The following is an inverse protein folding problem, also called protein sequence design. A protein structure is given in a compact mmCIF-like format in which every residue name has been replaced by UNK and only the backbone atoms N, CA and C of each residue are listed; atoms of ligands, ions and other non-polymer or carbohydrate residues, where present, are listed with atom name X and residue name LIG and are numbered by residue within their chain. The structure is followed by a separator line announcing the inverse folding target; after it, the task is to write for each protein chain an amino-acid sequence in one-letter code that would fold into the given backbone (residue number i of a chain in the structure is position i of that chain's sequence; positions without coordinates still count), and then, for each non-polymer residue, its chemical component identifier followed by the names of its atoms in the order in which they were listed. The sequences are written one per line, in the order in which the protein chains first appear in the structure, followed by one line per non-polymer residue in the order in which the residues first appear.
data_IF_122530036308
#
_entry.id   IF_122530036308
#
_cell.length_a   1.000
_cell.length_b   1.000
_cell.length_c   1.000
_cell.angle_alpha   90.00
_cell.angle_beta   90.00
_cell.angle_gamma   90.00
#
_symmetry.space_group_name_H-M   'P 1'
#
loop_
_entity.id
_entity.type
_entity.pdbx_description
1 polymer ?
#
# COMPACT_ATOMS: atom_id res chain seq x y z
N UNK A 1 3.17 -21.71 3.24
CA UNK A 1 3.28 -22.52 2.02
C UNK A 1 2.56 -22.45 1.12
N UNK A 2 1.03 -22.68 1.32
CA UNK A 2 -0.35 -22.36 0.43
C UNK A 2 0.30 -21.30 -0.57
N UNK A 3 0.96 -20.03 -0.42
CA UNK A 3 0.82 -18.76 -1.24
C UNK A 3 2.19 -18.87 -2.13
N UNK A 4 3.12 -19.92 -1.66
CA UNK A 4 4.41 -20.27 -2.28
C UNK A 4 3.88 -21.06 -3.50
N UNK A 5 3.10 -22.06 -2.88
CA UNK A 5 2.71 -23.22 -3.73
C UNK A 5 1.91 -22.30 -5.28
N UNK A 6 0.58 -21.68 -4.63
CA UNK A 6 0.11 -20.66 -5.66
C UNK A 6 1.22 -19.59 -6.68
N UNK A 7 1.99 -19.24 -5.86
CA UNK A 7 3.14 -18.71 -6.89
C UNK A 7 3.88 -18.93 -8.03
N UNK A 8 4.58 -20.89 -7.79
CA UNK A 8 4.70 -22.00 -8.24
C UNK A 8 3.83 -22.09 -9.24
N UNK A 9 2.58 -22.17 -9.46
CA UNK A 9 1.23 -22.52 -10.31
C UNK A 9 0.77 -21.60 -11.13
N UNK A 10 1.24 -20.26 -10.45
CA UNK A 10 1.05 -19.32 -11.61
C UNK A 10 2.25 -18.97 -12.41
N UNK A 11 3.64 -19.28 -12.12
CA UNK A 11 4.54 -19.40 -13.10
C UNK A 11 4.77 -20.50 -14.01
N UNK A 12 4.15 -21.70 -13.85
CA UNK A 12 4.24 -22.54 -14.62
C UNK A 12 2.61 -22.70 -15.41
N UNK A 13 1.60 -21.38 -15.23
CA UNK A 13 0.62 -21.01 -16.06
C UNK A 13 0.97 -20.57 -16.97
N UNK A 14 0.06 -20.33 -18.18
CA UNK A 14 0.41 -19.70 -19.16
C UNK A 14 0.37 -17.83 -19.29
N UNK A 15 0.54 -17.52 -18.06
CA UNK A 15 0.69 -15.78 -17.71
C UNK A 15 2.11 -15.85 -17.41
N UNK A 16 2.36 -17.06 -16.62
CA UNK A 16 4.02 -17.29 -16.24
C UNK A 16 4.96 -17.50 -17.03
N UNK A 17 4.51 -18.29 -18.30
CA UNK A 17 5.10 -18.67 -19.06
C UNK A 17 5.98 -17.05 -20.22
N UNK A 18 4.52 -16.90 -20.36
CA UNK A 18 4.62 -15.41 -21.14
C UNK A 18 5.13 -14.19 -20.67
N UNK A 19 5.04 -14.01 -19.45
CA UNK A 19 5.96 -13.12 -18.51
C UNK A 19 6.82 -13.72 -17.27
N UNK A 20 7.88 -14.48 -17.66
CA UNK A 20 8.53 -15.56 -17.14
C UNK A 20 9.46 -14.08 -15.78
N UNK A 21 9.45 -13.04 -16.27
CA UNK A 21 10.09 -11.80 -15.70
C UNK A 21 9.07 -11.46 -13.98
N UNK A 22 8.04 -11.64 -14.42
CA UNK A 22 6.65 -11.44 -13.39
C UNK A 22 7.37 -12.43 -12.08
N UNK A 23 7.62 -14.10 -11.88
CA UNK A 23 7.80 -15.05 -11.13
C UNK A 23 8.88 -14.91 -10.55
N UNK A 24 10.00 -14.03 -11.26
CA UNK A 24 11.29 -14.17 -10.91
C UNK A 24 11.68 -12.55 -9.81
N UNK A 25 10.60 -11.27 -10.35
CA UNK A 25 10.32 -10.60 -9.44
C UNK A 25 9.70 -10.64 -7.87
N UNK A 26 8.64 -11.99 -8.07
CA UNK A 26 7.93 -12.09 -7.14
C UNK A 26 8.94 -13.09 -6.03
N UNK A 27 9.56 -13.63 -6.47
CA UNK A 27 10.40 -14.56 -5.86
C UNK A 27 11.53 -14.09 -5.50
N UNK A 28 12.46 -12.74 -5.87
CA UNK A 28 13.69 -11.99 -5.14
C UNK A 28 12.54 -11.22 -4.33
N UNK A 29 11.57 -10.86 -4.18
CA UNK A 29 11.11 -9.86 -2.83
C UNK A 29 9.82 -11.08 -2.42
N UNK A 30 9.84 -12.14 -2.35
CA UNK A 30 9.48 -13.12 -1.56
C UNK A 30 9.77 -13.04 -0.11
N UNK A 31 10.69 -12.98 0.79
CA UNK A 31 11.37 -12.69 1.93
C UNK A 31 10.37 -11.55 2.48
N UNK A 32 10.08 -10.61 2.11
CA UNK A 32 9.31 -9.17 2.03
C UNK A 32 8.22 -9.06 1.78
N UNK A 33 7.73 -10.26 1.20
CA UNK A 33 6.34 -10.54 1.33
C UNK A 33 5.59 -11.59 1.91
N UNK A 34 6.32 -12.22 2.59
CA UNK A 34 5.85 -13.60 3.56
C UNK A 34 5.54 -12.58 4.88
N UNK A 35 6.16 -11.85 5.37
CA UNK A 35 5.15 -11.10 6.66
C UNK A 35 3.71 -10.54 6.87
N UNK A 36 3.76 -10.53 5.35
CA UNK A 36 1.81 -9.78 4.96
C UNK A 36 0.95 -10.91 5.32
N UNK A 37 1.43 -12.06 5.09
CA UNK A 37 0.72 -13.48 5.58
C UNK A 37 0.12 -13.93 6.58
N UNK A 38 1.09 -12.87 7.66
CA UNK A 38 1.13 -13.10 9.38
C UNK A 38 -0.03 -12.21 9.63
N UNK A 39 -0.56 -11.53 9.21
CA UNK A 39 -1.57 -10.26 9.42
C UNK A 39 -3.18 -10.83 9.35
N UNK A 40 -3.87 -11.04 10.35
CA UNK A 40 -5.24 -10.93 9.84
C UNK A 40 -6.02 -10.64 9.03
N UNK A 41 -7.01 -11.03 8.09
CA UNK A 41 -7.53 -11.18 6.85
C UNK A 41 -8.37 -9.83 6.65
N UNK A 42 -9.22 -8.86 8.58
CA UNK A 42 -9.26 -7.60 7.99
C UNK A 42 -8.21 -6.47 8.09
N UNK A 43 -6.78 -7.02 8.28
CA UNK A 43 -5.61 -6.18 8.53
C UNK A 43 -5.11 -6.05 6.98
N UNK A 44 -4.98 -7.36 6.37
CA UNK A 44 -4.61 -7.15 4.97
C UNK A 44 -5.39 -7.28 4.04
N UNK A 45 -6.71 -7.20 4.38
CA UNK A 45 -7.67 -6.32 3.03
C UNK A 45 -7.30 -4.83 3.18
N UNK A 46 -6.83 -3.82 4.25
CA UNK A 46 -6.24 -2.71 3.78
C UNK A 46 -5.10 -2.69 3.22
N UNK A 47 -4.28 -3.56 3.59
CA UNK A 47 -2.93 -3.39 3.04
C UNK A 47 -3.06 -3.64 1.55
N UNK A 48 -3.29 -4.65 1.04
CA UNK A 48 -3.57 -5.11 -0.59
C UNK A 48 -4.86 -4.33 -1.58
N UNK A 49 -5.53 -3.05 -0.82
CA UNK A 49 -6.23 -2.44 -1.50
C UNK A 49 -5.09 -1.32 -2.03
N UNK A 50 -4.91 -1.38 -3.30
CA UNK A 50 -3.49 -0.29 -3.73
C UNK A 50 -4.78 1.19 -4.05
N UNK A 51 -5.94 1.50 -4.07
CA UNK A 51 -6.71 2.62 -3.78
C UNK A 51 -6.63 3.38 -3.47
N UNK A 52 -6.25 3.63 -2.37
CA UNK A 52 -5.95 4.80 -1.16
C UNK A 52 -4.36 5.96 -1.76
N UNK A 53 -3.52 4.37 -2.09
CA UNK A 53 -1.70 4.94 -2.98
C UNK A 53 -2.41 5.38 -4.58
N UNK A 54 -2.83 4.71 -4.78
CA UNK A 54 -3.32 5.04 -6.68
C UNK A 54 -3.79 6.36 -6.67
N UNK A 55 -4.96 6.56 -6.04
CA UNK A 55 -5.61 7.73 -5.87
C UNK A 55 -5.02 9.15 -5.73
N UNK A 56 -4.03 8.67 -4.49
CA UNK A 56 -3.17 9.98 -3.93
C UNK A 56 -1.96 10.18 -5.38
N UNK A 57 -1.70 9.01 -5.52
CA UNK A 57 -0.56 9.21 -7.11
C UNK A 57 -0.73 9.69 -8.47
N UNK A 58 -2.28 9.44 -8.56
CA UNK A 58 -3.17 10.12 -9.62
C UNK A 58 -3.33 11.54 -9.28
N UNK A 59 -3.84 12.27 -8.40
CA UNK A 59 -4.01 13.39 -8.10
C UNK A 59 -2.48 14.00 -8.44
N UNK A 60 -1.45 13.41 -7.62
CA UNK A 60 -0.27 14.15 -7.51
C UNK A 60 0.26 14.13 -9.17
N UNK A 61 0.13 12.67 -9.99
CA UNK A 61 0.39 13.16 -11.09
C UNK A 61 -0.04 14.15 -12.39
N UNK A 62 -1.32 14.17 -11.78
CA UNK A 62 -2.45 15.50 -12.88
C UNK A 62 -2.10 16.62 -12.36
N UNK A 63 -1.57 16.85 -10.71
CA UNK A 63 -1.00 18.42 -10.67
C UNK A 63 0.36 18.94 -11.28
N UNK A 64 1.20 17.74 -11.16
CA UNK A 64 2.81 17.76 -11.75
C UNK A 64 2.60 17.69 -13.24
N UNK A 65 1.67 17.15 -14.36
CA UNK A 65 1.62 16.94 -15.57
C UNK A 65 0.69 19.10 -16.04
N UNK A 66 -0.25 19.46 -14.52
CA UNK A 66 -1.10 20.03 -15.41
C UNK A 66 0.29 21.63 -15.16
N UNK A 67 1.26 21.59 -14.09
CA UNK A 67 2.29 22.32 -14.11
C UNK A 67 3.36 22.25 -15.41
N UNK A 68 3.80 21.42 -16.41
CA UNK A 68 4.49 21.25 -17.02
C UNK A 68 6.11 21.19 -16.40
N UNK A 69 6.61 22.01 -16.54
CA UNK A 69 8.26 22.82 -15.66
C UNK A 69 7.87 23.36 -14.59
N UNK A 70 9.05 22.86 -13.56
CA UNK A 70 9.62 23.68 -12.52
C UNK A 70 10.65 24.30 -12.47
N UNK A 71 10.53 25.49 -11.60
CA UNK A 71 12.14 26.68 -11.71
C UNK A 71 13.06 25.93 -11.01
N UNK A 72 12.92 25.42 -10.43
CA UNK A 72 14.00 24.83 -9.19
C UNK A 72 13.15 23.46 -8.28
N UNK A 73 13.83 22.91 -7.47
CA UNK A 73 12.98 21.68 -6.60
C UNK A 73 12.08 21.93 -5.58
N UNK A 74 12.22 22.79 -5.09
CA UNK A 74 11.85 23.49 -3.93
C UNK A 74 10.46 24.41 -4.34
N UNK A 75 9.93 24.89 -5.96
CA UNK A 75 8.36 24.87 -6.26
C UNK A 75 7.92 23.61 -6.73
N UNK A 76 8.65 22.51 -7.06
CA UNK A 76 8.32 21.39 -7.29
C UNK A 76 7.56 20.82 -5.84
N UNK A 77 8.53 20.57 -4.85
CA UNK A 77 8.15 20.15 -3.19
C UNK A 77 6.84 21.19 -2.84
N UNK A 78 6.64 22.34 -3.03
CA UNK A 78 5.87 22.97 -2.78
C UNK A 78 4.58 22.46 -3.10
N UNK A 79 4.19 22.60 -4.42
CA UNK A 79 3.47 22.09 -5.04
C UNK A 79 2.93 20.52 -4.80
N UNK A 80 3.75 19.43 -4.36
CA UNK A 80 3.30 18.33 -3.89
C UNK A 80 2.97 18.33 -2.51
N UNK A 81 3.54 19.66 -1.71
CA UNK A 81 3.04 19.67 -0.34
C UNK A 81 1.14 20.32 -0.38
N UNK A 82 1.25 21.07 -1.51
CA UNK A 82 -0.22 22.03 -1.36
C UNK A 82 -1.28 20.77 -2.32
N UNK A 83 -1.22 20.18 -2.78
CA UNK A 83 -1.96 18.89 -3.38
C UNK A 83 -1.68 17.72 -2.53
N UNK A 84 -1.24 17.71 -1.33
CA UNK A 84 -1.37 16.61 -0.03
C UNK A 84 -2.76 17.06 1.14
N UNK A 85 -1.91 18.81 1.03
CA UNK A 85 -3.02 19.38 2.43
C UNK A 85 -4.26 19.12 2.29
N UNK A 86 -4.38 19.70 0.38
CA UNK A 86 -5.61 19.90 -0.13
C UNK A 86 -6.23 18.39 -0.27
N UNK A 87 -5.40 16.93 -0.21
CA UNK A 87 -6.01 15.59 -0.43
C UNK A 87 -6.37 15.42 1.07
N UNK A 88 -5.36 15.59 1.73
CA UNK A 88 -5.76 15.33 3.20
C UNK A 88 -7.58 15.76 3.61
N UNK A 89 -7.90 16.91 3.55
CA UNK A 89 -9.48 17.13 3.60
C UNK A 89 -9.96 16.07 3.08
N UNK A 90 -10.22 15.71 2.48
CA UNK A 90 -10.79 14.72 1.79
C UNK A 90 -11.27 13.05 2.65
N UNK A 91 -10.04 12.99 3.06
CA UNK A 91 -9.89 11.54 3.91
C UNK A 91 -10.37 11.89 5.32
N UNK A 92 -11.99 12.11 5.44
CA UNK A 92 -12.77 12.18 6.36
C UNK A 92 -13.17 10.85 6.67
N UNK A 93 -13.52 9.88 6.09
CA UNK A 93 -13.96 7.98 6.58
C UNK A 93 -13.25 7.21 6.65
N UNK A 94 -13.08 6.23 7.43
CA UNK A 94 -11.80 5.62 7.38
C UNK A 94 -13.13 4.51 6.82
N UNK A 95 -11.23 3.05 6.12
CA UNK A 95 -11.74 2.43 5.50
C UNK A 95 -12.54 1.33 6.28
N UNK A 96 -14.17 1.10 6.00
CA UNK A 96 -14.93 -0.35 6.47
C UNK A 96 -14.20 -1.09 7.42
N UNK A 97 -12.97 -1.90 7.04
CA UNK A 97 -12.42 -2.88 7.65
C UNK A 97 -12.10 -2.31 9.16
N UNK A 98 -11.48 -0.64 8.78
CA UNK A 98 -10.56 -0.29 10.53
C UNK A 98 -11.02 -0.64 11.68
N UNK A 99 -12.50 -0.16 11.91
CA UNK A 99 -12.97 -1.59 13.64
C UNK A 99 -12.20 -2.37 13.36
N UNK A 100 -12.31 -3.30 12.31
CA UNK A 100 -12.23 -4.96 13.01
C UNK A 100 -10.49 -4.96 12.88
N UNK A 101 -9.97 -4.11 11.95
CA UNK A 101 -8.45 -4.25 11.79
C UNK A 101 -7.51 -3.51 13.28
N UNK A 102 -8.33 -2.45 13.57
CA UNK A 102 -8.12 -1.91 15.24
C UNK A 102 -7.84 -3.01 16.27
N UNK A 103 -9.20 -3.87 15.82
CA UNK A 103 -9.17 -5.10 17.40
C UNK A 103 -8.04 -6.15 17.40
N UNK A 104 -7.81 -6.12 16.15
CA UNK A 104 -6.78 -6.91 15.73
C UNK A 104 -5.45 -6.92 16.50
N UNK A 105 -5.18 -5.69 15.60
CA UNK A 105 -3.88 -5.10 15.92
C UNK A 105 -3.68 -5.03 17.50
N UNK A 106 -4.71 -4.60 18.44
CA UNK A 106 -4.17 -4.80 19.67
C UNK A 106 -3.93 -5.96 20.09
N UNK A 107 -4.80 -7.06 20.00
CA UNK A 107 -4.45 -8.06 20.17
C UNK A 107 -2.88 -8.35 19.68
N UNK A 108 -2.59 -7.82 18.35
CA UNK A 108 -1.27 -8.24 18.31
C UNK A 108 -0.27 -7.33 18.86
N UNK A 109 -0.19 -6.45 18.98
CA UNK A 109 0.51 -5.71 19.47
C UNK A 109 0.54 -5.16 21.16
N UNK A 110 -0.43 -5.74 21.77
CA UNK A 110 -0.20 -5.13 22.96
C UNK A 110 -0.01 -3.88 23.53
N UNK A 111 0.85 -4.17 24.31
CA UNK A 111 1.48 -2.80 25.35
C UNK A 111 1.84 -1.62 23.94
N UNK A 112 2.81 -1.78 23.06
CA UNK A 112 2.37 -1.04 21.92
C UNK A 112 0.94 -0.25 21.88
N UNK A 113 0.47 -0.83 21.06
CA UNK A 113 -0.92 -0.57 20.94
C UNK A 113 -1.45 0.96 22.02
N UNK A 114 -1.53 -0.04 23.04
CA UNK A 114 -1.87 0.75 24.09
C UNK A 114 -0.88 2.30 24.22
N UNK A 115 -0.04 1.95 24.08
CA UNK A 115 1.13 3.20 24.05
C UNK A 115 0.51 4.38 23.50
N UNK A 116 0.72 3.26 22.13
CA UNK A 116 0.18 4.64 20.97
C UNK A 116 -0.98 5.14 21.07
N UNK A 117 -2.05 4.46 21.85
CA UNK A 117 -3.38 5.03 21.46
C UNK A 117 -3.37 6.55 22.97
N UNK A 118 -2.71 6.23 23.87
CA UNK A 118 -2.72 7.06 24.63
C UNK A 118 -1.86 8.35 24.69
N UNK A 119 -0.98 8.35 23.68
CA UNK A 119 -0.59 9.23 23.44
C UNK A 119 -1.40 10.15 22.14
#
# INVERSE_FOLDING_TARGET
KAAEVALTAFEDGPWGEKYAAIGKAWRRAWPEVIPFFAFPRAVRRILYTTNAIEALNSKLRRAVRARGHFPNDEAALKLLFLVLNRSEKDWKMPPREWTAAKAQMAVMFGERFSKAMSA
#
